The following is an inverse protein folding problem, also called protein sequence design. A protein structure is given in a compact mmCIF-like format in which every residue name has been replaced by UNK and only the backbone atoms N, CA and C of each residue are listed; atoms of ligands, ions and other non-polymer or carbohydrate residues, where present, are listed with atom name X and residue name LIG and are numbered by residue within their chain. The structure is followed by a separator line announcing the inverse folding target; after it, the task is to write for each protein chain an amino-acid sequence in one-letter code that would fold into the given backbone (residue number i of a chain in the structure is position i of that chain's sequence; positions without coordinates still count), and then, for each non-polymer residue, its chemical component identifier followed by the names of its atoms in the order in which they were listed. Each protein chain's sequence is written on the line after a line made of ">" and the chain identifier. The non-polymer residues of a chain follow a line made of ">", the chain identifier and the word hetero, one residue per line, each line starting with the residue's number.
data_IF_339655850701
#
_entry.id   IF_339655850701
#
_cell.length_a   1.000
_cell.length_b   1.000
_cell.length_c   1.000
_cell.angle_alpha   90.00
_cell.angle_beta   90.00
_cell.angle_gamma   90.00
#
_symmetry.space_group_name_H-M   'P 1'
#
loop_
_entity.id
_entity.type
_entity.pdbx_description
1 polymer ?
#
# COMPACT_ATOMS: atom_id res chain seq x y z
N UNK A 1 2.34 20.67 2.65
CA UNK A 1 2.47 19.51 3.68
C UNK A 1 2.83 18.12 2.81
N UNK A 2 2.94 16.92 3.52
CA UNK A 2 3.25 15.35 3.04
C UNK A 2 2.98 14.64 3.94
N UNK A 3 2.13 13.57 3.56
CA UNK A 3 1.39 12.53 4.31
C UNK A 3 1.99 11.15 3.60
N UNK A 4 1.75 10.10 4.19
CA UNK A 4 1.81 9.00 3.81
C UNK A 4 0.77 8.04 3.81
N UNK A 5 0.17 7.61 3.42
CA UNK A 5 -0.98 6.68 3.36
C UNK A 5 -0.75 5.32 2.99
N UNK A 6 -1.27 4.43 4.11
CA UNK A 6 -1.09 2.81 4.11
C UNK A 6 -2.77 2.28 3.59
N UNK A 7 -2.56 1.68 2.61
CA UNK A 7 -3.56 0.97 2.61
C UNK A 7 -3.13 -0.91 2.16
N UNK A 8 -3.90 -0.96 3.03
CA UNK A 8 -3.87 -2.96 2.64
C UNK A 8 -4.21 -3.53 1.39
N UNK A 9 -3.35 -4.49 0.54
CA UNK A 9 -3.50 -5.07 -0.49
C UNK A 9 -4.77 -5.90 -0.21
N UNK A 10 -5.41 -6.63 0.94
CA UNK A 10 -6.26 -7.35 0.92
C UNK A 10 -7.74 -6.81 0.58
N UNK A 11 -9.16 -7.61 0.53
CA UNK A 11 -10.27 -6.69 0.61
C UNK A 11 -10.13 -5.84 -0.49
N UNK A 12 -11.18 -6.00 -1.44
CA UNK A 12 -11.68 -4.75 -2.58
C UNK A 12 -11.98 -3.94 -1.54
N UNK A 13 -12.85 -3.99 -0.59
CA UNK A 13 -12.96 -2.60 -0.24
C UNK A 13 -11.95 -1.65 0.22
N UNK A 14 -10.89 -2.16 0.76
CA UNK A 14 -10.10 -1.12 1.00
C UNK A 14 -9.60 -0.38 0.53
N UNK A 15 -9.13 -0.18 -0.68
CA UNK A 15 -8.75 0.19 -1.76
C UNK A 15 -9.70 1.54 -2.32
N UNK A 16 -10.82 0.91 -2.52
CA UNK A 16 -12.15 1.90 -2.76
C UNK A 16 -12.47 2.74 -1.70
N UNK A 17 -12.75 2.56 -0.62
CA UNK A 17 -12.80 3.68 0.58
C UNK A 17 -11.27 4.52 0.71
N UNK A 18 -10.74 4.12 0.44
CA UNK A 18 -9.26 5.08 0.87
C UNK A 18 -9.36 6.08 0.05
N UNK A 19 -9.51 5.65 -1.40
CA UNK A 19 -9.29 6.54 -2.60
C UNK A 19 -10.36 7.51 -2.35
N UNK A 20 -11.43 7.52 -1.51
CA UNK A 20 -12.95 8.37 -1.42
C UNK A 20 -12.21 9.31 -0.33
N UNK A 21 -11.19 9.31 0.53
CA UNK A 21 -10.59 10.00 1.06
C UNK A 21 -9.53 10.15 0.73
N UNK A 22 -8.76 9.89 -0.07
CA UNK A 22 -7.14 10.65 -0.34
C UNK A 22 -7.96 11.53 -1.65
N UNK A 23 -8.90 11.43 -2.29
CA UNK A 23 -9.27 12.48 -3.35
C UNK A 23 -10.13 13.53 -2.37
N UNK A 24 -10.71 13.53 -1.74
CA UNK A 24 -11.10 14.72 -0.35
C UNK A 24 -10.12 15.13 0.08
N UNK A 25 -8.94 14.79 0.23
CA UNK A 25 -7.94 15.18 1.25
C UNK A 25 -7.46 16.23 -0.11
N UNK A 26 -7.23 15.72 -1.07
CA UNK A 26 -6.40 16.37 -1.89
C UNK A 26 -7.13 17.76 -2.50
N UNK A 27 -8.77 17.48 -3.00
CA UNK A 27 -9.45 18.51 -3.22
C UNK A 27 -9.64 19.89 -2.49
N UNK A 28 -9.75 19.28 -0.64
CA UNK A 28 -9.49 20.19 0.60
C UNK A 28 -8.34 21.09 0.82
N UNK A 29 -7.17 20.15 0.41
CA UNK A 29 -5.78 21.02 0.71
C UNK A 29 -4.98 20.83 -0.39
N UNK A 30 -4.87 22.26 -1.21
CA UNK A 30 -4.18 22.00 -2.37
C UNK A 30 -2.82 22.11 -2.59
N UNK A 31 -2.05 22.38 -0.76
CA UNK A 31 -0.63 21.94 -0.75
C UNK A 31 0.05 20.64 -0.05
N UNK A 32 -0.96 19.53 -0.19
CA UNK A 32 -1.15 18.89 0.34
C UNK A 32 -0.51 17.84 -1.01
N UNK A 33 0.13 16.59 -0.63
CA UNK A 33 1.01 15.41 -0.80
C UNK A 33 0.80 14.40 -0.09
N UNK A 34 0.58 13.61 -1.41
CA UNK A 34 0.30 11.93 -0.67
C UNK A 34 1.02 10.81 -0.86
N UNK A 35 2.09 10.08 -0.61
CA UNK A 35 2.21 9.13 -0.59
C UNK A 35 1.90 7.43 -0.21
N UNK A 36 1.07 7.17 -1.25
CA UNK A 36 0.15 6.23 -1.18
C UNK A 36 0.96 4.84 -1.04
N UNK A 37 0.86 4.14 -0.11
CA UNK A 37 1.78 2.58 -0.04
C UNK A 37 0.51 1.48 -0.30
N UNK A 38 1.11 0.85 -1.04
CA UNK A 38 -0.18 -0.58 -1.11
C UNK A 38 0.20 -1.40 -2.60
N UNK A 39 -0.20 -2.05 -2.63
CA UNK A 39 0.26 -2.99 -3.68
C UNK A 39 -1.22 -3.58 -4.84
N UNK A 40 -2.04 -2.09 -4.43
CA UNK A 40 -3.53 -2.07 -5.39
C UNK A 40 -3.46 -1.29 -6.72
N UNK A 41 -1.81 -0.91 -6.66
CA UNK A 41 -1.85 0.80 -7.47
C UNK A 41 -2.68 0.42 -8.73
N UNK A 42 -3.35 -0.35 -9.42
CA UNK A 42 -3.89 -0.77 -10.56
C UNK A 42 -5.45 -0.35 -10.42
N UNK A 43 -5.73 -0.24 -9.13
CA UNK A 43 -7.50 0.16 -9.00
C UNK A 43 -7.58 1.34 -9.44
N UNK A 44 -6.52 2.06 -9.58
CA UNK A 44 -6.35 3.64 -9.89
C UNK A 44 -7.49 3.54 -11.21
N UNK A 45 -6.42 2.70 -12.27
CA UNK A 45 -7.12 2.06 -13.48
C UNK A 45 -8.18 2.08 -13.70
N UNK A 46 -9.51 2.03 -12.33
CA UNK A 46 -10.78 1.74 -12.60
C UNK A 46 -11.68 2.48 -12.09
N UNK A 47 -11.25 3.78 -11.68
CA UNK A 47 -12.08 4.34 -10.90
C UNK A 47 -12.25 5.88 -11.78
N UNK A 48 -13.72 6.04 -12.35
CA UNK A 48 -13.98 7.22 -12.96
C UNK A 48 -13.24 8.93 -12.27
N UNK A 49 -12.90 9.36 -12.79
CA UNK A 49 -12.29 10.28 -12.36
C UNK A 49 -12.70 11.96 -13.31
N UNK A 50 -13.13 12.83 -12.26
CA UNK A 50 -13.40 14.55 -13.42
C UNK A 50 -12.26 14.89 -13.49
N UNK A 51 -12.40 16.32 -14.21
CA UNK A 51 -10.75 16.24 -14.87
C UNK A 51 -10.55 17.42 -13.38
N UNK A 52 -10.70 17.79 -12.73
CA UNK A 52 -9.88 17.94 -11.37
C UNK A 52 -9.65 17.04 -10.17
N UNK A 53 -9.82 15.85 -10.43
CA UNK A 53 -9.16 14.98 -9.73
C UNK A 53 -8.11 14.39 -10.39
N UNK A 54 -8.64 14.56 -12.11
CA UNK A 54 -7.38 14.19 -12.79
C UNK A 54 -5.89 15.22 -12.14
N UNK A 55 -6.44 16.57 -11.86
CA UNK A 55 -5.31 17.11 -11.71
C UNK A 55 -4.23 16.81 -10.47
N UNK A 56 -5.75 16.80 -9.52
CA UNK A 56 -5.53 16.96 -8.04
C UNK A 56 -4.29 14.96 -7.43
N UNK A 57 -4.81 14.23 -8.09
CA UNK A 57 -4.04 13.03 -8.58
C UNK A 57 -2.30 13.01 -9.00
N UNK A 58 -1.88 14.26 -9.64
CA UNK A 58 -0.69 14.60 -9.22
C UNK A 58 0.01 14.53 -8.42
N UNK A 59 -0.24 15.02 -7.58
CA UNK A 59 -0.21 15.28 -5.94
C UNK A 59 0.07 14.31 -5.17
N UNK A 60 -0.77 12.41 -6.07
CA UNK A 60 -0.65 11.52 -5.27
C UNK A 60 0.52 10.23 -6.25
N UNK A 61 1.81 9.99 -4.86
CA UNK A 61 2.92 9.47 -4.94
C UNK A 61 2.29 7.96 -4.67
N UNK A 62 2.92 6.93 -6.02
CA UNK A 62 2.75 5.35 -5.25
C UNK A 62 3.56 4.76 -5.06
N UNK A 63 3.75 3.89 -3.99
CA UNK A 63 4.93 3.21 -3.58
C UNK A 63 4.16 1.81 -3.62
N UNK A 64 4.32 1.02 -4.67
CA UNK A 64 3.93 -0.40 -4.48
C UNK A 64 5.00 -1.51 -3.19
N UNK A 65 4.25 -1.83 -1.89
CA UNK A 65 4.54 -2.45 -1.17
C UNK A 65 3.53 -3.18 -0.02
N UNK A 66 4.08 -4.36 -0.13
CA UNK A 66 2.80 -5.56 0.85
C UNK A 66 2.96 -4.77 1.98
N UNK A 67 1.75 -4.89 2.67
CA UNK A 67 1.97 -4.32 3.82
C UNK A 67 1.44 -5.28 4.90
N UNK A 68 0.23 -6.30 4.54
CA UNK A 68 0.11 -7.53 5.46
C UNK A 68 -0.36 -8.68 4.45
N UNK A 69 -0.40 -9.82 5.24
CA UNK A 69 -1.01 -10.87 4.11
C UNK A 69 -2.34 -10.96 3.92
N UNK A 70 -3.61 -10.35 4.96
CA UNK A 70 -4.83 -10.72 4.91
C UNK A 70 -5.26 -11.85 5.06
N UNK A 71 -6.40 -12.52 4.54
CA UNK A 71 -6.81 -13.49 4.70
C UNK A 71 -7.27 -14.74 3.31
N UNK A 72 -6.59 -15.47 2.70
CA UNK A 72 -6.85 -15.86 1.82
C UNK A 72 -7.89 -16.39 1.65
N UNK A 73 -8.96 -16.97 0.27
CA UNK A 73 -10.11 -17.11 0.17
C UNK A 73 -10.09 -18.48 -0.41
N UNK A 74 -10.72 -19.80 -0.18
CA UNK A 74 -11.02 -20.49 -1.06
C UNK A 74 -12.49 -20.29 -1.71
N UNK A 75 -13.41 -19.78 -1.13
CA UNK A 75 -14.63 -19.16 -1.61
C UNK A 75 -15.25 -18.12 -0.84
N UNK A 76 -16.14 -17.81 -1.31
CA UNK A 76 -16.88 -16.53 -0.75
C UNK A 76 -17.11 -16.97 0.72
N UNK A 77 -17.26 -17.80 1.30
CA UNK A 77 -17.47 -17.85 2.45
C UNK A 77 -16.70 -18.94 3.39
N UNK A 78 -15.87 -19.33 2.92
CA UNK A 78 -14.32 -20.40 3.54
C UNK A 78 -12.98 -19.21 3.12
N UNK A 79 -12.56 -19.98 4.42
CA UNK A 79 -10.70 -19.32 4.30
C UNK A 79 -10.39 -20.50 4.42
N UNK A 80 -8.98 -20.09 3.53
CA UNK A 80 -7.74 -20.91 3.15
C UNK A 80 -6.54 -20.81 4.25
N UNK A 81 -7.13 -21.35 5.78
CA UNK A 81 -5.87 -21.35 6.25
C UNK A 81 -4.34 -21.91 5.90
N UNK A 82 -4.24 -23.01 5.13
CA UNK A 82 -3.16 -23.11 4.64
C UNK A 82 -2.53 -22.51 4.06
N UNK A 83 -3.14 -22.00 2.65
CA UNK A 83 -2.56 -20.68 2.19
C UNK A 83 -2.35 -19.59 2.50
N UNK A 84 -3.12 -19.27 3.64
CA UNK A 84 -3.04 -18.27 4.46
C UNK A 84 -1.40 -18.09 5.38
N UNK A 85 -1.21 -19.38 5.95
CA UNK A 85 -0.44 -19.74 6.71
C UNK A 85 1.75 -19.23 5.90
N UNK A 86 0.96 -20.41 4.79
CA UNK A 86 2.31 -20.30 3.90
C UNK A 86 2.32 -18.38 3.48
N UNK A 87 1.48 -18.05 3.05
CA UNK A 87 1.76 -16.36 2.63
C UNK A 87 2.32 -15.57 4.23
N UNK A 88 1.74 -16.15 5.18
CA UNK A 88 2.73 -15.39 6.43
C UNK A 88 3.81 -15.47 6.75
N UNK A 89 4.21 -16.99 6.41
CA UNK A 89 5.77 -17.63 6.53
C UNK A 89 6.49 -16.59 5.39
N UNK A 90 6.06 -16.47 4.22
CA UNK A 90 6.91 -15.70 3.18
C UNK A 90 6.97 -14.40 3.20
N UNK A 91 5.95 -13.37 4.05
CA UNK A 91 5.68 -12.70 3.95
C UNK A 91 6.85 -12.00 5.31
N UNK A 92 6.87 -12.95 5.90
CA UNK A 92 7.96 -12.51 7.48
C UNK A 92 9.29 -12.51 6.80
N UNK A 93 9.41 -14.05 5.88
CA UNK A 93 10.79 -13.99 5.24
C UNK A 93 11.37 -12.57 4.42
N UNK A 94 10.69 -12.60 3.69
CA UNK A 94 10.68 -11.19 3.38
C UNK A 94 10.98 -9.66 4.08
N UNK A 95 10.71 -9.32 4.99
CA UNK A 95 10.69 -8.53 6.03
C UNK A 95 11.95 -8.66 7.20
N UNK A 96 12.17 -10.12 7.07
CA UNK A 96 13.15 -10.67 7.62
C UNK A 96 14.57 -10.20 7.94
N UNK A 97 14.63 -10.59 5.99
CA UNK A 97 15.46 -10.23 4.85
C UNK A 97 16.43 -8.53 4.54
N UNK A 98 14.83 -8.04 4.81
CA UNK A 98 14.90 -6.47 4.44
C UNK A 98 15.24 -5.95 5.74
N UNK A 99 15.18 -6.47 7.21
CA UNK A 99 15.75 -5.81 8.29
C UNK A 99 16.90 -6.83 8.50
N UNK A 100 17.51 -7.66 8.38
CA UNK A 100 19.19 -7.92 8.10
C UNK A 100 19.81 -7.04 7.49
N UNK A 101 19.49 -6.80 5.76
CA UNK A 101 19.95 -5.84 4.67
C UNK A 101 20.47 -4.59 5.15
N UNK A 102 18.99 -3.77 5.97
CA UNK A 102 18.94 -2.56 6.24
C UNK A 102 20.27 -2.27 7.29
N UNK A 103 20.54 -3.57 8.34
CA UNK A 103 21.58 -3.32 9.36
C UNK A 103 23.00 -3.36 8.52
N UNK A 104 23.29 -4.03 7.89
CA UNK A 104 24.00 -4.45 7.63
C UNK A 104 24.66 -3.58 6.37
N UNK A 105 23.74 -2.78 5.74
CA UNK A 105 24.24 -1.39 5.39
C UNK A 105 24.43 -0.43 6.06
N UNK A 106 23.47 0.47 7.00
CA UNK A 106 24.21 0.84 8.30
C UNK A 106 25.82 0.68 8.73
N UNK A 107 25.61 -0.75 9.03
CA UNK A 107 27.01 -0.82 9.39
C UNK A 107 28.20 -0.68 8.65
N UNK A 108 28.09 -1.17 7.29
CA UNK A 108 28.91 -0.66 6.25
C UNK A 108 29.41 0.78 6.29
N UNK A 109 28.22 1.75 6.21
CA UNK A 109 28.53 3.25 6.39
C UNK A 109 29.09 3.87 7.33
N UNK A 110 28.54 3.27 8.24
CA UNK A 110 29.50 3.51 10.15
C UNK A 110 30.57 3.52 9.90
N UNK A 111 31.46 2.56 9.18
CA UNK A 111 32.83 2.05 9.10
C UNK A 111 34.18 2.67 8.24
N UNK A 112 33.41 4.07 7.25
CA UNK A 112 34.38 4.68 6.65
C UNK A 112 33.94 6.44 6.79
#
# INVERSE_FOLDING_TARGET
>A
MKITYYVSGHGFGHINRSMEIILYLLRSFPDLTIDLVTVREKFLDTIFLSEEDTKNLRRLQIRKRSLDVGMIQKDSLSIDTVATEAAIEEFNLQNHIFKFLKLSLVWTLERN
#
